data_IF_999944628336
#
_entry.id   IF_999944628336
#
_cell.length_a   1.000
_cell.length_b   1.000
_cell.length_c   1.000
_cell.angle_alpha   90.00
_cell.angle_beta   90.00
_cell.angle_gamma   90.00
#
_symmetry.space_group_name_H-M   'P 1'
#
loop_
_entity.id
_entity.type
_entity.pdbx_description
1 polymer ?
#
# COMPACT_ATOMS: atom_id res chain seq x y z
N UNK A 1 -8.89 -22.96 -7.87
CA UNK A 1 -9.68 -21.81 -8.49
C UNK A 1 -10.73 -22.00 -9.52
N UNK A 2 -11.55 -22.95 -8.55
CA UNK A 2 -13.10 -23.44 -9.35
C UNK A 2 -13.86 -22.43 -8.99
N UNK A 3 -15.03 -22.52 -9.72
CA UNK A 3 -15.94 -22.76 -9.84
C UNK A 3 -16.84 -22.37 -8.43
N UNK A 4 -16.29 -21.15 -7.56
CA UNK A 4 -17.93 -20.66 -6.99
C UNK A 4 -18.26 -19.48 -8.00
N UNK A 5 -19.48 -20.48 -8.10
CA UNK A 5 -20.77 -19.28 -8.85
C UNK A 5 -21.08 -18.46 -8.43
N UNK A 6 -21.37 -18.14 -7.22
CA UNK A 6 -21.49 -17.17 -6.44
C UNK A 6 -20.68 -15.89 -6.59
N UNK A 7 -19.13 -15.95 -6.50
CA UNK A 7 -18.53 -15.01 -7.02
C UNK A 7 -17.97 -14.77 -8.43
N UNK A 8 -18.31 -15.16 -9.35
CA UNK A 8 -19.00 -15.31 -10.74
C UNK A 8 -19.65 -14.70 -11.15
N UNK A 9 -21.00 -14.97 -10.13
CA UNK A 9 -22.08 -14.23 -10.72
C UNK A 9 -21.90 -12.62 -9.80
N UNK A 10 -21.35 -12.25 -8.47
CA UNK A 10 -21.27 -11.69 -7.84
C UNK A 10 -20.03 -10.42 -8.86
N UNK A 11 -19.35 -10.58 -9.63
CA UNK A 11 -18.31 -10.07 -10.16
C UNK A 11 -18.98 -9.41 -12.00
N UNK A 12 -19.48 -10.62 -12.33
CA UNK A 12 -20.26 -9.86 -13.98
C UNK A 12 -21.90 -9.14 -13.57
N UNK A 13 -22.57 -9.26 -12.11
CA UNK A 13 -23.20 -8.15 -11.54
C UNK A 13 -22.32 -6.75 -11.65
N UNK A 14 -21.49 -6.86 -10.59
CA UNK A 14 -20.40 -5.64 -10.37
C UNK A 14 -19.67 -5.19 -11.76
N UNK A 15 -19.54 -5.82 -12.79
CA UNK A 15 -19.05 -5.38 -14.12
C UNK A 15 -20.01 -4.60 -14.69
N UNK A 16 -21.49 -4.80 -14.63
CA UNK A 16 -22.63 -4.58 -15.59
C UNK A 16 -23.44 -3.60 -14.97
N UNK A 17 -23.27 -3.50 -13.06
CA UNK A 17 -24.08 -2.53 -12.46
C UNK A 17 -23.08 -1.18 -12.06
N UNK A 18 -22.09 -1.19 -12.34
CA UNK A 18 -21.28 0.04 -12.50
C UNK A 18 -21.06 0.71 -13.74
N UNK A 19 -20.66 2.05 -13.57
CA UNK A 19 -20.47 2.48 -14.76
C UNK A 19 -18.58 2.54 -14.97
N UNK A 20 -18.10 2.53 -16.14
CA UNK A 20 -17.06 2.69 -16.69
C UNK A 20 -16.59 3.19 -15.58
N UNK A 21 -16.32 4.92 -15.38
CA UNK A 21 -15.47 5.40 -14.04
C UNK A 21 -16.44 5.72 -13.05
N UNK A 22 -16.74 5.10 -12.23
CA UNK A 22 -17.22 5.27 -10.67
C UNK A 22 -16.82 6.82 -10.03
N UNK A 23 -17.42 7.46 -9.69
CA UNK A 23 -17.10 8.54 -8.44
C UNK A 23 -16.47 7.64 -7.27
N UNK A 24 -15.37 8.33 -6.90
CA UNK A 24 -14.49 8.27 -5.34
C UNK A 24 -15.58 8.05 -4.57
N UNK A 25 -16.63 8.48 -4.73
CA UNK A 25 -17.49 8.31 -3.19
C UNK A 25 -19.05 8.21 -3.57
N UNK A 26 -19.52 7.01 -3.03
CA UNK A 26 -20.99 6.62 -3.29
C UNK A 26 -21.88 7.73 -3.01
N UNK A 27 -21.42 8.68 -2.11
CA UNK A 27 -22.54 9.69 -2.12
C UNK A 27 -22.35 10.69 -3.08
N UNK A 28 -21.98 11.04 -3.79
CA UNK A 28 -21.64 11.47 -5.24
C UNK A 28 -22.35 11.21 -6.46
N UNK A 29 -23.15 10.15 -6.14
CA UNK A 29 -24.07 9.28 -7.50
C UNK A 29 -23.47 9.23 -8.68
N UNK A 30 -24.48 8.81 -9.75
CA UNK A 30 -23.44 8.39 -11.35
C UNK A 30 -22.62 7.34 -11.07
N UNK A 31 -22.75 6.36 -10.23
CA UNK A 31 -22.02 5.06 -10.39
C UNK A 31 -22.12 3.76 -10.56
N UNK A 32 -23.97 3.70 -10.32
CA UNK A 32 -24.53 2.81 -11.36
C UNK A 32 -24.58 2.77 -12.97
N UNK A 33 -24.90 2.06 -13.72
CA UNK A 33 -24.50 2.15 -15.48
C UNK A 33 -26.04 2.24 -15.56
N UNK A 34 -26.36 2.58 -16.47
CA UNK A 34 -27.80 2.87 -17.19
C UNK A 34 -28.26 1.11 -17.44
N UNK A 35 -29.35 0.88 -17.08
CA UNK A 35 -30.08 -0.16 -17.89
C UNK A 35 -30.20 -1.36 -16.54
N UNK A 36 -29.39 -0.65 -15.40
CA UNK A 36 -29.24 -1.50 -14.41
C UNK A 36 -30.81 -1.93 -13.28
N UNK A 37 -31.14 -0.65 -12.95
CA UNK A 37 -32.33 -0.27 -12.54
C UNK A 37 -32.79 0.41 -12.98
N UNK A 38 -34.01 -0.27 -13.34
CA UNK A 38 -35.35 0.76 -14.19
C UNK A 38 -35.72 1.56 -13.53
N UNK A 39 -36.15 1.71 -12.40
CA UNK A 39 -36.50 2.95 -11.64
C UNK A 39 -35.87 3.65 -11.36
N UNK A 40 -34.31 4.01 -11.41
CA UNK A 40 -33.23 4.79 -11.36
C UNK A 40 -33.11 5.60 -12.49
N UNK A 41 -33.28 4.77 -13.39
CA UNK A 41 -33.17 5.08 -15.17
C UNK A 41 -34.47 5.93 -15.04
N UNK A 42 -35.63 5.90 -14.84
CA UNK A 42 -36.75 6.78 -14.86
C UNK A 42 -36.75 8.08 -13.90
N UNK A 43 -35.74 7.71 -12.70
CA UNK A 43 -35.89 9.33 -12.28
C UNK A 43 -34.39 9.74 -12.50
N UNK A 44 -33.97 9.22 -13.45
CA UNK A 44 -33.10 10.17 -13.88
C UNK A 44 -33.31 10.63 -15.30
N UNK A 45 -34.36 9.88 -16.14
CA UNK A 45 -34.92 10.37 -16.62
C UNK A 45 -36.25 11.59 -16.66
N UNK A 46 -36.64 11.75 -15.35
CA UNK A 46 -37.50 12.78 -15.02
C UNK A 46 -36.32 13.80 -14.68
N UNK A 47 -35.65 14.04 -13.93
CA UNK A 47 -34.41 14.90 -13.48
C UNK A 47 -34.31 15.46 -15.51
N UNK A 48 -33.71 15.16 -16.04
CA UNK A 48 -32.86 15.60 -16.96
C UNK A 48 -34.33 15.74 -18.23
N UNK A 49 -35.19 15.52 -18.41
CA UNK A 49 -36.64 16.28 -18.94
C UNK A 49 -37.19 17.39 -18.14
N UNK A 50 -36.68 17.35 -16.98
CA UNK A 50 -36.90 18.56 -16.34
C UNK A 50 -36.39 19.69 -16.31
N UNK A 51 -34.77 19.56 -16.84
CA UNK A 51 -34.06 20.46 -17.04
C UNK A 51 -34.14 21.37 -18.57
N UNK A 52 -34.37 20.47 -19.42
CA UNK A 52 -35.43 20.75 -20.89
C UNK A 52 -36.63 21.68 -20.37
N UNK A 53 -37.56 21.30 -19.91
CA UNK A 53 -38.69 22.17 -19.41
C UNK A 53 -38.29 23.36 -18.84
N UNK A 54 -37.58 23.20 -17.94
CA UNK A 54 -36.61 24.69 -17.35
C UNK A 54 -36.32 25.25 -19.04
N UNK A 55 -35.62 24.95 -19.90
CA UNK A 55 -35.45 26.12 -20.94
C UNK A 55 -36.17 26.20 -21.60
N UNK A 56 -37.49 25.56 -21.54
CA UNK A 56 -38.64 25.83 -22.08
C UNK A 56 -39.30 27.12 -21.60
N UNK A 57 -39.56 26.88 -20.20
CA UNK A 57 -40.42 27.52 -19.37
C UNK A 57 -39.33 28.86 -19.78
N UNK A 58 -38.14 29.25 -19.31
CA UNK A 58 -37.30 30.44 -19.60
C UNK A 58 -37.87 31.19 -21.35
N UNK A 59 -37.79 30.39 -21.98
CA UNK A 59 -38.09 30.99 -23.61
C UNK A 59 -39.50 31.45 -22.99
N UNK A 60 -40.34 30.69 -22.85
CA UNK A 60 -42.03 30.92 -22.42
C UNK A 60 -41.41 32.58 -21.51
N UNK A 61 -41.20 32.31 -21.00
CA UNK A 61 -41.13 33.60 -20.14
C UNK A 61 -40.62 34.86 -20.68
N UNK A 62 -39.57 34.78 -21.39
CA UNK A 62 -38.72 36.40 -22.22
C UNK A 62 -39.25 36.38 -23.28
N UNK A 63 -40.76 35.57 -23.93
CA UNK A 63 -41.41 36.10 -24.83
C UNK A 63 -43.14 36.70 -24.15
N UNK A 64 -43.44 36.34 -23.15
CA UNK A 64 -44.46 37.03 -22.69
C UNK A 64 -44.33 38.09 -21.74
N UNK A 65 -43.04 38.34 -21.66
CA UNK A 65 -42.26 39.64 -20.68
C UNK A 65 -41.69 40.34 -21.45
N UNK A 66 -40.69 39.86 -22.97
CA UNK A 66 -40.31 41.11 -24.01
C UNK A 66 -39.12 41.38 -23.33
N UNK A 67 -38.73 40.60 -22.04
CA UNK A 67 -37.72 40.43 -21.55
C UNK A 67 -36.59 39.43 -22.73
N UNK A 68 -35.48 39.80 -23.06
CA UNK A 68 -34.58 39.04 -23.87
C UNK A 68 -33.27 38.18 -22.54
N UNK A 69 -33.42 38.92 -21.61
CA UNK A 69 -31.82 38.77 -20.57
C UNK A 69 -32.54 38.25 -19.45
N UNK A 70 -33.96 38.04 -19.50
CA UNK A 70 -34.34 36.86 -18.50
C UNK A 70 -33.72 35.77 -18.53
N UNK A 71 -33.29 35.39 -17.50
CA UNK A 71 -32.96 33.82 -17.41
C UNK A 71 -33.20 33.24 -15.85
N UNK A 72 -33.72 31.61 -15.79
CA UNK A 72 -33.93 30.96 -15.06
C UNK A 72 -32.72 30.36 -14.19
N UNK A 73 -32.25 31.13 -12.89
CA UNK A 73 -30.84 30.44 -12.71
C UNK A 73 -31.57 29.90 -11.43
N UNK A 74 -30.87 28.87 -10.37
CA UNK A 74 -30.38 28.31 -9.21
C UNK A 74 -29.51 28.26 -8.53
N UNK A 75 -30.03 28.61 -7.29
CA UNK A 75 -28.68 29.03 -5.95
C UNK A 75 -29.69 27.70 -4.72
N UNK A 76 -28.28 27.17 -3.86
CA UNK A 76 -29.31 26.35 -2.44
C UNK A 76 -30.29 27.41 -1.69
N UNK A 77 -30.51 28.66 -1.72
CA UNK A 77 -31.28 29.61 -0.83
C UNK A 77 -32.55 29.96 -1.66
N UNK A 78 -32.77 30.16 -2.84
CA UNK A 78 -34.20 30.45 -3.44
C UNK A 78 -34.77 29.50 -4.53
N UNK A 79 -33.95 28.35 -4.69
CA UNK A 79 -34.24 27.09 -5.88
C UNK A 79 -33.80 27.72 -6.97
N UNK A 80 -34.90 27.45 -7.81
CA UNK A 80 -34.66 28.01 -9.20
C UNK A 80 -35.68 29.36 -8.94
N UNK A 81 -35.43 30.64 -9.59
CA UNK A 81 -35.73 31.79 -9.22
C UNK A 81 -35.81 32.04 -10.77
N UNK A 82 -36.63 33.05 -11.14
CA UNK A 82 -36.40 33.94 -12.32
C UNK A 82 -35.37 35.01 -12.11
N UNK A 83 -34.20 35.14 -13.06
CA UNK A 83 -33.20 36.59 -12.40
C UNK A 83 -33.69 37.66 -13.96
N UNK A 84 -33.89 38.54 -13.55
CA UNK A 84 -34.15 40.06 -15.02
C UNK A 84 -32.89 41.02 -13.97
N UNK A 85 -32.46 41.53 -15.49
CA UNK A 85 -31.66 42.82 -14.27
C UNK A 85 -32.44 43.66 -14.01
N UNK A 86 -31.85 44.60 -12.70
CA UNK A 86 -32.76 45.68 -12.11
C UNK A 86 -33.40 46.48 -12.87
N UNK A 87 -32.88 47.23 -13.90
CA UNK A 87 -33.81 47.86 -15.02
C UNK A 87 -35.16 47.17 -15.30
N UNK A 88 -35.56 46.05 -15.16
CA UNK A 88 -36.80 45.24 -15.90
C UNK A 88 -37.28 44.92 -15.06
N UNK A 89 -36.61 45.43 -13.54
CA UNK A 89 -37.59 44.54 -12.62
C UNK A 89 -39.06 45.22 -12.25
N UNK A 90 -39.34 46.42 -11.91
CA UNK A 90 -40.22 47.00 -12.10
C UNK A 90 -41.54 46.87 -12.48
N UNK A 91 -41.40 46.48 -14.31
CA UNK A 91 -42.65 46.02 -14.74
C UNK A 91 -43.22 44.62 -14.33
N UNK A 92 -42.16 43.74 -13.29
CA UNK A 92 -42.57 42.40 -13.29
C UNK A 92 -43.39 42.60 -11.65
N UNK A 93 -43.26 43.83 -11.47
CA UNK A 93 -43.64 44.25 -9.86
C UNK A 93 -44.89 44.68 -10.15
N UNK A 94 -45.42 44.79 -11.25
CA UNK A 94 -46.86 45.38 -11.50
C UNK A 94 -48.17 44.52 -12.32
N UNK A 95 -49.12 44.64 -11.91
CA UNK A 95 -50.43 44.02 -12.84
C UNK A 95 -50.29 43.91 -14.25
N UNK A 96 -50.50 43.12 -15.13
CA UNK A 96 -51.02 41.70 -14.98
C UNK A 96 -50.00 40.97 -14.68
N UNK A 97 -48.78 41.40 -14.74
CA UNK A 97 -47.11 40.17 -14.40
C UNK A 97 -46.73 39.82 -13.23
N UNK A 98 -47.54 40.74 -12.11
CA UNK A 98 -47.30 40.67 -10.99
C UNK A 98 -48.21 39.54 -10.21
N UNK A 99 -48.91 38.98 -10.88
CA UNK A 99 -50.32 38.12 -10.62
C UNK A 99 -49.58 36.50 -10.90
N UNK A 100 -48.62 36.51 -11.96
CA UNK A 100 -47.51 35.33 -12.32
C UNK A 100 -46.14 35.46 -11.79
N UNK A 101 -45.46 36.21 -11.51
CA UNK A 101 -43.94 36.70 -10.76
C UNK A 101 -44.20 37.69 -9.52
N UNK A 102 -43.81 36.48 -8.61
CA UNK A 102 -43.89 36.60 -7.14
C UNK A 102 -42.51 37.37 -6.95
N UNK A 103 -42.36 38.71 -6.46
CA UNK A 103 -40.63 38.97 -6.01
C UNK A 103 -40.26 38.17 -4.62
N UNK A 104 -39.42 38.03 -4.87
CA UNK A 104 -38.29 36.83 -4.04
C UNK A 104 -37.02 37.81 -3.18
N UNK A 105 -36.38 38.73 -4.35
CA UNK A 105 -35.09 38.90 -3.48
C UNK A 105 -34.95 40.84 -4.86
N UNK A 106 -34.43 42.43 -4.19
CA UNK A 106 -33.63 42.77 -5.48
C UNK A 106 -32.15 42.71 -4.77
N UNK A 107 -31.48 42.82 -5.26
CA UNK A 107 -30.19 42.98 -5.57
C UNK A 107 -29.61 44.15 -6.47
N UNK A 108 -28.49 44.86 -6.53
CA UNK A 108 -28.19 46.77 -6.66
C UNK A 108 -28.18 46.60 -8.54
N UNK A 109 -27.52 44.79 -9.09
CA UNK A 109 -28.19 44.53 -10.34
C UNK A 109 -28.91 43.94 -11.31
N UNK A 110 -30.01 43.17 -9.97
CA UNK A 110 -30.94 42.45 -10.69
C UNK A 110 -31.89 41.96 -9.35
N UNK A 111 -33.57 41.53 -9.91
CA UNK A 111 -34.18 41.51 -9.54
C UNK A 111 -34.74 39.81 -9.64
N UNK A 112 -34.88 39.27 -8.56
CA UNK A 112 -34.99 37.62 -8.39
C UNK A 112 -36.88 37.58 -8.57
N UNK A 113 -37.52 37.13 -9.18
CA UNK A 113 -38.73 36.34 -9.04
C UNK A 113 -38.98 34.79 -8.62
N UNK A 114 -40.12 34.47 -8.43
CA UNK A 114 -40.71 33.30 -8.74
C UNK A 114 -42.10 33.02 -8.68
N UNK A 115 -41.86 32.25 -9.83
CA UNK A 115 -43.37 31.59 -10.37
C UNK A 115 -44.19 30.03 -9.62
N UNK A 116 -45.38 30.11 -9.19
CA UNK A 116 -46.09 29.07 -9.47
C UNK A 116 -45.27 27.72 -9.66
N UNK A 117 -45.41 27.70 -11.00
CA UNK A 117 -45.38 26.90 -12.44
C UNK A 117 -43.71 26.40 -11.81
N UNK A 118 -42.88 27.79 -11.64
CA UNK A 118 -41.43 27.36 -11.57
C UNK A 118 -40.64 26.23 -9.90
N UNK A 119 -42.12 26.92 -9.41
CA UNK A 119 -41.78 25.95 -8.16
C UNK A 119 -42.10 24.86 -7.99
N UNK A 120 -43.28 24.37 -8.86
CA UNK A 120 -43.98 22.75 -8.86
C UNK A 120 -42.73 22.18 -9.52
N UNK A 121 -42.40 22.46 -10.43
CA UNK A 121 -41.40 22.24 -11.29
C UNK A 121 -40.11 21.98 -10.45
N UNK A 122 -39.46 22.92 -9.93
CA UNK A 122 -38.42 22.65 -9.05
C UNK A 122 -38.56 21.50 -7.72
N UNK A 123 -39.77 21.49 -7.18
CA UNK A 123 -40.16 20.34 -6.10
C UNK A 123 -40.18 18.86 -7.04
N UNK A 124 -40.47 18.88 -8.37
CA UNK A 124 -40.21 17.60 -9.20
C UNK A 124 -38.90 17.03 -9.62
N UNK A 125 -37.91 18.37 -9.79
CA UNK A 125 -36.65 17.67 -9.98
C UNK A 125 -35.91 17.46 -8.72
N UNK A 126 -36.05 18.06 -7.63
CA UNK A 126 -35.37 17.83 -6.20
C UNK A 126 -35.71 16.11 -5.79
N UNK A 127 -37.37 16.18 -5.58
CA UNK A 127 -38.00 15.10 -5.55
C UNK A 127 -37.27 13.55 -6.21
N UNK A 128 -37.00 13.92 -7.64
CA UNK A 128 -36.51 13.15 -8.60
C UNK A 128 -34.72 13.41 -8.28
N UNK A 129 -34.15 14.02 -7.84
CA UNK A 129 -32.58 13.73 -6.88
C UNK A 129 -32.40 12.79 -6.55
N UNK A 130 -33.53 13.44 -5.07
CA UNK A 130 -33.23 12.57 -4.18
C UNK A 130 -34.11 10.96 -4.09
N UNK A 131 -34.72 10.73 -4.93
CA UNK A 131 -35.35 9.46 -5.35
C UNK A 131 -33.79 8.88 -6.25
N UNK A 132 -33.42 9.02 -6.99
CA UNK A 132 -31.74 8.58 -7.75
C UNK A 132 -31.51 8.28 -7.03
N UNK A 133 -30.92 9.54 -6.10
CA UNK A 133 -29.65 9.37 -4.65
C UNK A 133 -29.99 8.14 -3.67
N UNK A 134 -31.44 8.07 -3.35
CA UNK A 134 -31.61 7.23 -2.48
C UNK A 134 -31.77 5.76 -3.04
N UNK A 135 -31.96 5.73 -4.53
CA UNK A 135 -31.87 4.24 -5.44
C UNK A 135 -30.46 3.88 -5.34
N UNK A 136 -29.52 4.43 -6.03
CA UNK A 136 -28.23 4.65 -5.88
C UNK A 136 -27.40 4.10 -4.55
N UNK A 137 -28.04 4.37 -3.69
CA UNK A 137 -27.54 4.13 -1.95
C UNK A 137 -27.68 2.29 -1.94
N UNK A 138 -28.97 2.09 -2.14
CA UNK A 138 -29.60 1.14 -1.96
C UNK A 138 -28.70 0.18 -2.52
N UNK A 139 -28.96 0.43 -4.07
CA UNK A 139 -27.92 -0.75 -4.95
C UNK A 139 -26.25 -0.93 -4.66
N UNK A 140 -25.55 0.50 -3.75
CA UNK A 140 -24.63 0.16 -3.34
C UNK A 140 -24.64 -0.65 -1.76
N UNK A 141 -25.41 -0.39 -1.01
CA UNK A 141 -25.91 -1.17 0.37
C UNK A 141 -26.25 -2.72 -0.05
N UNK A 142 -26.75 -3.19 -1.05
CA UNK A 142 -27.03 -4.30 -2.08
C UNK A 142 -25.81 -5.22 -2.43
N UNK A 143 -24.96 -4.70 -3.07
CA UNK A 143 -23.46 -4.68 -2.90
C UNK A 143 -22.58 -5.33 -1.71
N UNK A 144 -22.75 -4.04 -0.92
CA UNK A 144 -21.65 -4.36 0.36
C UNK A 144 -22.36 -5.81 0.92
N UNK A 145 -23.87 -6.12 1.00
CA UNK A 145 -24.12 -7.47 2.01
C UNK A 145 -23.93 -8.49 1.43
N UNK A 146 -23.45 -8.42 0.12
CA UNK A 146 -23.82 -9.62 -0.84
C UNK A 146 -21.59 -9.96 -0.75
N UNK A 147 -20.55 -8.87 -0.74
CA UNK A 147 -19.55 -9.04 -0.77
C UNK A 147 -19.54 -9.24 0.45
N UNK A 148 -20.11 -9.00 1.60
CA UNK A 148 -19.69 -9.24 3.19
C UNK A 148 -20.11 -11.00 3.57
N UNK A 149 -21.21 -11.26 2.77
CA UNK A 149 -22.00 -12.47 2.75
C UNK A 149 -20.71 -13.67 2.22
N UNK A 150 -19.92 -13.21 0.91
CA UNK A 150 -18.95 -13.68 0.28
C UNK A 150 -17.64 -14.07 0.48
N UNK A 151 -17.61 -13.11 2.02
CA UNK A 151 -16.19 -12.80 2.72
C UNK A 151 -14.97 -13.72 2.56
N UNK A 152 -15.89 -15.12 2.95
CA UNK A 152 -14.90 -16.14 3.20
C UNK A 152 -14.45 -16.63 1.65
N UNK A 153 -15.30 -16.93 1.01
CA UNK A 153 -14.88 -17.35 -0.68
C UNK A 153 -14.04 -16.45 -1.46
N UNK A 154 -14.10 -15.06 -0.99
CA UNK A 154 -13.08 -14.10 -1.75
C UNK A 154 -12.16 -13.95 -0.74
N UNK A 155 -11.84 -14.13 0.59
CA UNK A 155 -10.58 -14.31 0.99
C UNK A 155 -9.52 -15.39 0.80
N UNK A 156 -10.24 -17.26 0.58
CA UNK A 156 -9.49 -17.85 0.09
C UNK A 156 -9.36 -18.22 -1.43
N UNK A 157 -9.88 -17.13 -2.10
CA UNK A 157 -9.64 -17.13 -3.84
C UNK A 157 -8.20 -15.74 -3.58
N UNK A 158 -8.63 -14.96 -2.53
CA UNK A 158 -7.23 -14.44 -2.76
C UNK A 158 -6.42 -14.75 -2.43
N UNK A 159 -6.19 -15.30 -1.15
CA UNK A 159 -5.17 -16.12 -0.41
C UNK A 159 -4.27 -16.76 -1.58
N UNK A 160 -4.86 -17.92 -2.47
CA UNK A 160 -4.49 -18.87 -3.32
C UNK A 160 -3.98 -18.33 -4.43
N UNK A 161 -4.65 -17.11 -4.78
CA UNK A 161 -3.98 -16.13 -5.92
C UNK A 161 -2.40 -15.76 -5.13
N UNK A 162 -2.37 -15.25 -3.97
CA UNK A 162 -0.96 -14.96 -3.50
C UNK A 162 -0.05 -15.91 -3.09
N UNK A 163 -0.43 -17.06 -2.66
CA UNK A 163 -0.13 -18.20 -2.80
C UNK A 163 1.07 -18.73 -4.34
N UNK A 164 0.37 -18.52 -5.23
CA UNK A 164 1.16 -18.51 -6.62
C UNK A 164 1.49 -17.67 -6.74
N UNK A 165 1.47 -16.59 -6.82
CA UNK A 165 1.87 -15.35 -7.34
C UNK A 165 3.53 -14.93 -6.22
N UNK A 166 2.89 -15.43 -5.70
CA UNK A 166 4.65 -16.09 -4.40
C UNK A 166 5.50 -16.89 -5.05
N UNK A 167 5.09 -17.89 -5.28
CA UNK A 167 5.91 -19.05 -5.75
C UNK A 167 6.22 -18.96 -7.53
N UNK A 168 5.63 -18.60 -8.16
CA UNK A 168 5.79 -17.98 -9.42
C UNK A 168 7.59 -16.86 -9.66
N UNK A 169 7.16 -15.57 -9.05
CA UNK A 169 8.17 -14.70 -8.39
C UNK A 169 9.52 -15.35 -8.33
N UNK A 170 9.27 -16.09 -7.00
CA UNK A 170 10.10 -17.23 -6.20
C UNK A 170 10.64 -17.90 -7.41
N UNK A 171 10.38 -18.62 -8.55
CA UNK A 171 10.72 -19.53 -9.03
C UNK A 171 11.55 -19.01 -10.22
N UNK A 172 10.99 -17.68 -10.77
CA UNK A 172 11.76 -16.90 -11.56
C UNK A 172 12.55 -16.32 -11.38
N UNK A 173 12.82 -16.04 -10.10
CA UNK A 173 13.39 -15.00 -9.61
C UNK A 173 14.88 -16.18 -9.27
N UNK A 174 14.69 -17.54 -8.65
CA UNK A 174 15.74 -18.51 -8.44
C UNK A 174 16.11 -19.09 -9.82
N UNK A 175 15.48 -18.88 -10.81
CA UNK A 175 16.05 -19.36 -12.42
C UNK A 175 17.23 -18.31 -13.10
N UNK A 176 16.80 -16.90 -12.56
CA UNK A 176 17.50 -15.75 -12.83
C UNK A 176 18.71 -15.44 -12.52
N UNK A 177 18.91 -15.81 -10.92
CA UNK A 177 19.97 -15.92 -10.50
C UNK A 177 21.01 -17.39 -9.83
N UNK A 178 20.23 -18.52 -10.20
CA UNK A 178 20.63 -20.04 -10.37
C UNK A 178 20.65 -20.70 -9.18
N UNK A 179 19.79 -20.15 -8.23
CA UNK A 179 18.88 -20.28 -7.07
C UNK A 179 18.90 -21.56 -6.61
N UNK A 180 19.17 -22.30 -5.64
CA UNK A 180 19.14 -23.84 -4.98
C UNK A 180 18.16 -23.96 -3.91
N UNK A 181 17.63 -24.95 -3.71
CA UNK A 181 16.24 -24.80 -2.57
C UNK A 181 17.58 -25.89 -1.49
N UNK A 182 17.28 -24.58 -0.44
CA UNK A 182 17.99 -25.50 0.98
C UNK A 182 17.52 -26.22 1.84
N UNK A 183 18.48 -26.98 1.87
CA UNK A 183 18.18 -28.38 3.03
C UNK A 183 17.82 -27.28 4.34
N UNK A 184 17.24 -27.67 5.17
CA UNK A 184 16.47 -27.04 6.31
C UNK A 184 16.45 -28.39 7.77
N UNK A 185 16.92 -28.62 8.76
CA UNK A 185 17.29 -29.28 9.81
C UNK A 185 17.47 -28.94 10.97
N UNK A 186 17.03 -30.14 12.50
CA UNK A 186 16.93 -29.24 13.21
C UNK A 186 18.39 -29.51 14.24
N UNK A 187 18.99 -29.81 13.20
CA UNK A 187 20.74 -29.85 13.90
C UNK A 187 21.24 -28.35 14.14
N UNK A 188 22.21 -28.08 14.75
CA UNK A 188 23.14 -26.98 14.97
C UNK A 188 24.38 -26.61 13.78
N UNK A 189 23.58 -26.58 12.17
CA UNK A 189 24.75 -26.41 11.32
C UNK A 189 24.53 -25.77 10.58
N UNK A 190 25.35 -24.77 9.56
CA UNK A 190 25.49 -23.98 8.54
C UNK A 190 26.22 -24.29 7.24
N UNK A 191 26.04 -25.08 6.78
CA UNK A 191 26.82 -25.76 5.61
C UNK A 191 26.84 -25.50 4.00
N UNK A 192 27.39 -23.74 3.70
CA UNK A 192 27.06 -23.50 2.09
C UNK A 192 28.33 -23.99 1.08
N UNK A 193 27.97 -24.27 0.22
CA UNK A 193 29.07 -24.55 -0.86
C UNK A 193 28.83 -23.62 -1.96
N UNK A 194 29.48 -22.26 -2.63
CA UNK A 194 29.41 -21.37 -3.49
C UNK A 194 28.41 -20.18 -3.46
N UNK A 195 28.52 -19.93 -1.91
CA UNK A 195 26.81 -18.79 -1.78
C UNK A 195 27.68 -17.61 -2.21
N UNK A 196 26.68 -16.28 -2.84
CA UNK A 196 26.68 -15.52 -3.36
C UNK A 196 25.71 -14.70 -2.76
N UNK A 197 25.99 -13.18 -2.99
CA UNK A 197 25.03 -12.07 -2.49
C UNK A 197 24.47 -11.54 -3.87
N UNK A 198 23.07 -11.38 -3.30
CA UNK A 198 21.94 -11.80 -4.47
C UNK A 198 22.06 -10.41 -5.16
N UNK A 199 22.19 -9.25 -4.12
CA UNK A 199 22.21 -7.88 -4.82
C UNK A 199 23.54 -6.89 -5.29
N UNK A 200 24.73 -7.83 -4.48
CA UNK A 200 26.02 -7.37 -5.20
C UNK A 200 26.50 -8.11 -6.69
N UNK A 201 26.48 -9.12 -6.63
CA UNK A 201 26.53 -9.92 -7.62
C UNK A 201 25.23 -9.68 -8.57
N UNK A 202 24.10 -8.93 -8.85
CA UNK A 202 23.46 -8.37 -9.84
C UNK A 202 23.71 -6.88 -9.78
N UNK A 203 24.54 -6.20 -8.89
CA UNK A 203 25.31 -5.01 -9.06
C UNK A 203 26.15 -4.98 -10.41
N UNK A 204 27.01 -6.11 -9.92
CA UNK A 204 28.84 -6.44 -10.23
C UNK A 204 28.28 -7.06 -12.04
N UNK A 205 27.26 -7.87 -12.31
CA UNK A 205 26.78 -8.53 -12.98
C UNK A 205 26.12 -7.13 -14.50
N UNK A 206 25.65 -5.69 -14.04
CA UNK A 206 25.35 -4.98 -14.75
C UNK A 206 27.19 -4.03 -15.51
N UNK A 207 27.70 -4.04 -14.27
CA UNK A 207 29.13 -3.30 -14.66
C UNK A 207 30.29 -4.80 -15.22
N UNK A 208 29.38 -5.87 -15.77
CA UNK A 208 30.26 -6.59 -16.39
C UNK A 208 31.42 -7.15 -16.03
N UNK A 209 31.30 -7.59 -14.39
CA UNK A 209 32.06 -7.70 -13.09
C UNK A 209 31.50 -8.97 -12.88
N UNK A 210 32.62 -10.28 -12.63
CA UNK A 210 32.15 -11.30 -12.15
C UNK A 210 31.85 -10.85 -10.22
N UNK A 211 31.03 -12.05 -9.71
CA UNK A 211 31.27 -12.34 -8.12
C UNK A 211 31.68 -13.55 -7.81
N UNK A 212 32.92 -13.13 -6.98
CA UNK A 212 33.36 -14.46 -6.11
C UNK A 212 32.33 -15.21 -4.97
N UNK A 213 32.14 -16.47 -5.44
CA UNK A 213 31.11 -17.46 -4.60
C UNK A 213 32.03 -17.76 -3.58
N UNK A 214 31.16 -18.01 -2.32
CA UNK A 214 31.87 -18.25 -1.11
C UNK A 214 31.80 -19.20 0.00
N UNK A 215 32.24 -20.11 0.53
CA UNK A 215 31.81 -21.40 0.96
C UNK A 215 32.13 -20.79 2.42
N UNK A 216 30.79 -21.76 3.57
CA UNK A 216 30.91 -21.22 4.95
C UNK A 216 30.19 -22.47 5.40
N UNK A 217 30.85 -23.00 6.35
CA UNK A 217 30.62 -24.38 7.32
C UNK A 217 31.03 -23.77 8.86
N UNK A 218 29.61 -23.70 9.58
CA UNK A 218 29.44 -23.89 10.78
C UNK A 218 28.85 -24.72 11.67
N UNK A 219 29.21 -25.06 12.53
CA UNK A 219 28.78 -26.21 13.58
C UNK A 219 28.67 -26.04 15.03
N UNK A 220 27.68 -25.82 15.77
CA UNK A 220 27.80 -25.80 17.18
C UNK A 220 27.45 -27.26 17.96
N UNK A 221 27.67 -27.90 16.92
CA UNK A 221 27.08 -29.31 17.40
C UNK A 221 28.73 -30.02 18.34
N UNK A 222 28.76 -30.39 19.14
CA UNK A 222 29.62 -31.17 20.15
C UNK A 222 31.08 -30.15 20.45
N UNK A 223 31.99 -30.73 20.92
CA UNK A 223 32.95 -29.84 21.69
C UNK A 223 34.19 -29.28 20.91
N UNK A 224 34.31 -30.19 19.79
CA UNK A 224 35.11 -29.51 18.54
C UNK A 224 34.02 -29.15 17.28
N UNK A 225 32.83 -28.47 17.36
CA UNK A 225 32.21 -27.77 16.27
C UNK A 225 32.99 -26.64 16.23
N UNK A 226 33.31 -25.85 14.73
CA UNK A 226 33.89 -24.64 14.25
C UNK A 226 32.41 -23.56 15.08
N UNK A 227 32.28 -23.35 15.75
CA UNK A 227 30.93 -22.41 16.24
C UNK A 227 30.93 -20.62 15.94
N UNK A 228 32.43 -20.55 15.35
CA UNK A 228 32.58 -19.06 15.18
C UNK A 228 33.74 -19.50 14.50
N UNK A 229 33.86 -18.15 13.64
CA UNK A 229 34.48 -17.74 12.25
C UNK A 229 35.18 -16.59 12.23
N UNK A 230 36.48 -15.95 12.90
CA UNK A 230 37.10 -15.11 12.67
C UNK A 230 37.55 -14.45 11.23
N UNK A 231 36.88 -13.37 10.98
CA UNK A 231 37.05 -13.10 8.95
C UNK A 231 38.05 -11.98 9.64
N UNK A 232 39.55 -12.53 8.78
CA UNK A 232 40.18 -11.02 8.55
C UNK A 232 40.18 -10.86 7.10
N UNK A 233 41.13 -9.11 7.15
CA UNK A 233 41.60 -9.45 5.86
C UNK A 233 41.31 -7.37 6.03
N UNK A 234 41.92 -7.35 5.05
CA UNK A 234 42.21 -5.75 4.21
C UNK A 234 40.28 -4.59 4.50
N UNK A 235 40.66 -3.38 4.49
CA UNK A 235 39.16 -3.24 4.19
C UNK A 235 39.10 -2.98 3.13
N UNK A 236 37.56 -3.27 2.64
CA UNK A 236 37.20 -3.40 0.85
C UNK A 236 38.01 -5.22 0.33
N UNK A 237 37.87 -5.40 1.12
CA UNK A 237 38.47 -7.25 0.71
C UNK A 237 36.60 -7.69 0.54
N UNK A 238 35.87 -7.35 1.06
CA UNK A 238 34.81 -7.57 0.92
C UNK A 238 34.12 -8.64 2.19
N UNK A 239 34.67 -8.29 3.48
CA UNK A 239 34.56 -8.89 4.82
C UNK A 239 32.71 -8.70 5.22
N UNK A 240 32.76 -7.85 5.02
CA UNK A 240 30.82 -7.24 5.17
C UNK A 240 29.97 -7.83 4.42
N UNK A 241 30.65 -8.07 3.19
CA UNK A 241 29.48 -8.96 2.00
C UNK A 241 29.49 -10.21 2.41
N UNK A 242 30.48 -10.94 2.68
CA UNK A 242 30.66 -12.30 3.52
C UNK A 242 29.76 -12.41 4.26
N UNK A 243 29.53 -11.41 5.60
CA UNK A 243 28.45 -11.62 6.57
C UNK A 243 27.19 -11.30 6.18
N UNK A 244 27.27 -10.42 5.14
CA UNK A 244 25.82 -10.07 4.83
C UNK A 244 24.83 -11.12 3.91
N UNK A 245 25.93 -11.87 2.81
CA UNK A 245 25.33 -12.88 2.18
C UNK A 245 24.95 -14.11 3.25
N UNK A 246 25.76 -14.42 4.50
CA UNK A 246 25.13 -15.60 5.03
C UNK A 246 24.12 -15.23 5.84
N UNK A 247 23.65 -13.98 6.38
CA UNK A 247 22.82 -13.77 6.81
C UNK A 247 21.82 -13.52 5.83
N UNK A 248 21.53 -13.23 4.87
CA UNK A 248 20.30 -13.14 3.66
C UNK A 248 20.29 -14.43 3.14
N UNK A 249 20.78 -15.68 3.50
CA UNK A 249 20.73 -16.75 3.54
C UNK A 249 20.07 -17.52 4.35
N UNK A 250 20.40 -17.50 5.30
CA UNK A 250 19.14 -17.66 6.62
C UNK A 250 17.85 -17.31 6.41
N UNK A 251 17.84 -16.30 5.87
CA UNK A 251 16.46 -15.25 5.89
C UNK A 251 15.71 -15.65 5.21
N UNK A 252 16.73 -16.22 3.63
CA UNK A 252 15.68 -16.81 2.19
C UNK A 252 15.56 -17.93 2.50
N UNK A 253 16.38 -18.70 3.66
CA UNK A 253 16.09 -20.61 3.22
C UNK A 253 14.76 -20.69 4.60
N UNK A 254 14.75 -19.82 5.65
CA UNK A 254 13.83 -19.44 6.76
C UNK A 254 12.57 -19.53 6.13
N UNK A 255 12.19 -18.07 5.31
CA UNK A 255 11.37 -17.56 4.57
C UNK A 255 10.58 -18.58 3.35
N UNK A 256 11.08 -19.74 3.18
CA UNK A 256 10.89 -20.84 2.30
C UNK A 256 11.29 -20.48 0.93
N UNK A 257 12.28 -20.16 0.89
CA UNK A 257 12.44 -19.08 -0.70
C UNK A 257 13.78 -20.26 -1.03
N UNK A 258 14.42 -19.94 -2.41
CA UNK A 258 15.79 -20.59 -2.61
C UNK A 258 16.82 -19.41 -2.42
N UNK A 259 18.05 -20.29 -2.42
CA UNK A 259 19.15 -19.50 -1.90
C UNK A 259 20.63 -19.49 -3.25
N UNK A 260 20.94 -18.87 -3.43
CA UNK A 260 21.88 -18.48 -4.54
C UNK A 260 23.13 -18.61 -3.84
N UNK A 261 23.15 -20.29 -4.18
CA UNK A 261 24.08 -21.42 -3.37
C UNK A 261 24.44 -22.23 -4.80
N UNK A 262 25.54 -23.03 -4.18
CA UNK A 262 25.29 -24.13 -5.14
C UNK A 262 25.01 -25.58 -4.23
N UNK A 263 25.19 -25.13 -3.12
CA UNK A 263 24.04 -26.05 -1.71
C UNK A 263 24.50 -25.39 -0.59
N UNK A 264 23.08 -25.41 -0.09
CA UNK A 264 22.71 -24.99 1.52
C UNK A 264 22.15 -26.16 2.61
N UNK A 265 22.64 -26.47 3.62
CA UNK A 265 22.08 -27.12 4.81
C UNK A 265 22.30 -26.07 5.96
N UNK A 266 21.04 -25.52 6.18
CA UNK A 266 20.73 -25.06 7.71
C UNK A 266 20.13 -25.40 8.64
N UNK A 267 20.73 -25.52 10.02
CA UNK A 267 20.11 -25.78 11.50
C UNK A 267 19.16 -24.89 11.35
N UNK A 268 17.64 -25.12 11.58
CA UNK A 268 17.00 -23.61 12.03
C UNK A 268 17.72 -22.84 13.39
N UNK A 269 16.88 -21.73 12.72
CA UNK A 269 17.82 -20.26 13.71
C UNK A 269 16.40 -19.85 14.08
N UNK A 270 16.43 -19.68 15.72
CA UNK A 270 16.22 -18.75 16.15
C UNK A 270 15.60 -16.67 16.49
N UNK A 271 16.72 -16.83 15.93
CA UNK A 271 17.36 -15.18 16.17
C UNK A 271 18.79 -14.66 15.07
N UNK A 272 18.48 -13.91 14.12
CA UNK A 272 19.35 -13.36 13.44
C UNK A 272 20.12 -11.95 14.29
N UNK A 273 21.42 -11.94 14.75
CA UNK A 273 21.58 -10.56 15.16
C UNK A 273 22.84 -10.02 14.62
N UNK A 274 22.22 -9.10 13.89
CA UNK A 274 23.55 -7.84 13.20
C UNK A 274 24.10 -7.04 13.79
N UNK A 275 25.03 -7.17 13.97
CA UNK A 275 26.10 -5.35 13.95
C UNK A 275 26.80 -5.32 12.82
N UNK A 276 26.39 -5.07 11.79
CA UNK A 276 27.27 -4.62 10.48
C UNK A 276 27.16 -3.13 10.24
N UNK A 277 28.08 -2.06 10.19
CA UNK A 277 27.98 -1.18 10.17
C UNK A 277 27.64 -0.09 11.22
N UNK A 278 28.44 1.29 11.40
CA UNK A 278 28.03 2.39 11.67
C UNK A 278 27.47 2.88 11.10
N UNK A 279 25.98 3.58 11.50
CA UNK A 279 25.12 4.41 11.05
C UNK A 279 25.18 5.21 12.12
N UNK A 280 25.84 6.71 11.76
CA UNK A 280 25.77 7.63 12.56
C UNK A 280 24.72 8.24 12.68
N UNK A 281 24.33 7.99 14.06
CA UNK A 281 23.11 8.75 14.44
C UNK A 281 23.49 9.90 15.25
N UNK A 282 24.11 10.71 14.38
CA UNK A 282 24.15 12.15 14.76
C UNK A 282 23.29 12.92 15.31
N UNK A 283 21.91 12.55 15.07
CA UNK A 283 20.65 13.22 15.31
C UNK A 283 20.31 12.88 16.35
N UNK A 284 20.72 12.25 17.53
CA UNK A 284 20.37 11.51 18.65
C UNK A 284 21.40 11.67 19.63
N UNK A 285 22.34 12.77 19.27
CA UNK A 285 23.56 12.70 19.75
C UNK A 285 24.65 12.09 21.05
N UNK A 286 24.24 10.29 20.65
CA UNK A 286 24.38 9.15 21.13
C UNK A 286 25.93 8.80 20.39
N UNK A 287 27.04 8.61 21.30
CA UNK A 287 28.19 8.60 20.51
C UNK A 287 27.96 7.38 19.91
N UNK A 288 28.71 7.13 19.08
CA UNK A 288 28.52 5.64 18.14
C UNK A 288 28.81 4.85 18.97
N UNK A 289 30.12 4.60 19.86
CA UNK A 289 30.49 3.54 20.67
C UNK A 289 29.81 2.91 21.41
N UNK A 290 28.83 3.99 21.81
CA UNK A 290 27.68 3.76 23.31
C UNK A 290 26.96 2.98 22.82
N UNK A 291 26.70 3.00 21.57
CA UNK A 291 25.58 2.57 20.50
C UNK A 291 25.69 0.96 19.97
N UNK A 292 27.37 1.34 19.74
CA UNK A 292 27.43 -0.45 19.59
C UNK A 292 27.53 -0.83 20.83
N UNK A 293 28.05 -0.26 21.88
CA UNK A 293 28.44 -1.42 22.96
C UNK A 293 26.88 -1.91 23.67
N UNK A 294 25.93 -1.27 23.64
CA UNK A 294 24.42 -1.40 23.68
C UNK A 294 24.56 -2.37 22.77
N UNK A 295 24.11 -2.49 21.69
CA UNK A 295 23.98 -3.70 20.51
C UNK A 295 24.67 -4.59 20.85
N UNK A 296 26.27 -4.64 20.92
CA UNK A 296 26.63 -5.94 20.94
C UNK A 296 26.20 -6.33 22.79
N UNK A 297 25.93 -5.71 23.50
CA UNK A 297 25.53 -6.62 25.20
C UNK A 297 24.34 -7.22 25.00
N UNK A 298 22.92 -6.31 23.80
CA UNK A 298 22.03 -7.06 23.73
C UNK A 298 22.44 -7.95 23.05
N UNK A 299 22.93 -8.12 22.54
CA UNK A 299 23.01 -9.55 21.11
C UNK A 299 23.86 -10.70 22.69
N UNK A 300 25.15 -10.70 23.24
CA UNK A 300 25.45 -11.49 24.45
C UNK A 300 24.08 -11.55 25.00
N UNK A 301 23.60 -11.22 25.71
CA UNK A 301 22.85 -11.53 26.37
C UNK A 301 21.62 -11.90 26.12
N UNK A 302 21.29 -12.10 24.98
CA UNK A 302 19.87 -12.83 23.83
C UNK A 302 20.62 -13.90 23.24
N UNK A 303 21.55 -14.00 22.35
CA UNK A 303 21.77 -15.17 21.98
C UNK A 303 21.50 -16.59 22.50
N UNK A 304 21.20 -17.14 21.59
CA UNK A 304 21.32 -18.90 22.22
C UNK A 304 22.13 -19.91 21.81
N UNK A 305 22.36 -21.08 21.47
CA UNK A 305 22.93 -21.84 20.70
C UNK A 305 22.28 -21.74 19.32
N UNK A 306 21.14 -21.47 19.28
CA UNK A 306 20.11 -21.65 17.91
C UNK A 306 20.61 -20.65 17.27
N UNK A 307 21.15 -19.31 17.68
CA UNK A 307 20.96 -18.07 16.86
C UNK A 307 22.27 -18.02 16.46
N UNK A 308 22.05 -17.07 14.90
CA UNK A 308 23.06 -16.61 14.03
C UNK A 308 23.69 -15.58 14.06
N UNK A 309 24.87 -15.12 14.72
CA UNK A 309 25.30 -14.09 14.49
C UNK A 309 26.25 -12.99 13.86
N UNK A 310 26.06 -12.14 13.37
CA UNK A 310 27.17 -11.29 12.79
C UNK A 310 27.30 -10.25 13.37
N UNK A 311 28.67 -10.07 12.98
CA UNK A 311 29.63 -9.00 14.29
C UNK A 311 30.83 -8.45 13.24
N UNK A 312 30.87 -7.25 12.49
CA UNK A 312 31.73 -6.28 12.26
C UNK A 312 32.18 -5.38 12.78
N UNK A 313 33.38 -5.68 13.02
CA UNK A 313 34.64 -4.38 13.20
C UNK A 313 34.02 -3.77 14.95
N UNK A 314 33.92 -4.62 15.97
CA UNK A 314 33.47 -4.05 16.95
C UNK A 314 34.61 -3.37 17.78
N UNK A 315 34.40 -2.58 18.44
CA UNK A 315 35.53 -1.90 19.36
C UNK A 315 36.29 -0.83 18.28
N UNK A 316 35.98 -0.68 17.17
CA UNK A 316 36.15 0.42 16.37
C UNK A 316 36.48 2.05 17.20
N UNK A 317 35.18 2.35 17.76
CA UNK A 317 35.18 3.21 18.47
C UNK A 317 35.79 3.97 19.63
N UNK A 318 36.93 3.06 20.49
CA UNK A 318 37.55 3.66 21.19
C UNK A 318 39.42 3.38 21.10
N UNK A 319 39.90 3.52 21.95
CA UNK A 319 41.35 3.28 21.65
C UNK A 319 41.62 1.79 21.49
N UNK A 320 42.51 1.39 20.67
CA UNK A 320 43.08 0.41 19.84
C UNK A 320 42.96 -0.91 20.87
N UNK A 321 43.76 -0.49 22.14
CA UNK A 321 44.04 -1.88 23.23
C UNK A 321 42.36 -1.90 24.12
N UNK A 322 41.25 -0.86 24.12
CA UNK A 322 40.13 -1.47 24.68
C UNK A 322 39.37 -1.81 23.24
N UNK A 323 39.31 -1.56 22.23
CA UNK A 323 38.65 -1.56 22.22
C UNK A 323 38.98 -3.43 20.96
N UNK A 324 40.80 -4.02 21.10
CA UNK A 324 40.93 -5.07 21.37
C UNK A 324 40.30 -6.12 22.67
N UNK A 325 40.08 -5.68 23.80
CA UNK A 325 39.74 -6.13 24.69
C UNK A 325 38.48 -6.40 24.35
N UNK A 326 37.60 -5.41 24.35
CA UNK A 326 36.44 -5.62 24.19
C UNK A 326 35.60 -7.28 22.73
N UNK A 327 36.47 -6.89 21.98
CA UNK A 327 36.59 -7.89 20.83
C UNK A 327 36.78 -9.43 21.42
N UNK A 328 37.63 -9.23 21.60
CA UNK A 328 38.24 -10.43 22.71
C UNK A 328 37.32 -11.30 23.31
N UNK A 329 36.46 -10.18 24.05
CA UNK A 329 35.54 -10.64 25.44
C UNK A 329 34.62 -11.10 24.39
N UNK A 330 33.86 -10.38 23.51
CA UNK A 330 32.46 -10.53 23.10
C UNK A 330 32.87 -11.91 22.19
N UNK A 331 33.55 -12.81 21.09
CA UNK A 331 34.26 -14.03 20.71
C UNK A 331 34.21 -14.43 21.92
N UNK A 332 34.67 -14.46 22.71
CA UNK A 332 35.12 -15.69 23.97
C UNK A 332 33.69 -15.74 24.61
N UNK A 333 32.65 -15.15 24.57
CA UNK A 333 31.31 -15.09 24.97
C UNK A 333 30.53 -15.72 24.40
N UNK A 334 30.33 -15.73 22.85
CA UNK A 334 29.62 -16.03 21.95
C UNK A 334 30.12 -17.30 21.60
N UNK A 335 31.06 -17.45 21.87
CA UNK A 335 31.82 -18.98 21.13
C UNK A 335 31.67 -19.94 23.21
N UNK A 336 31.99 -19.56 23.78
CA UNK A 336 32.09 -20.36 25.19
C UNK A 336 30.33 -20.18 25.67
N UNK A 337 29.81 -19.23 25.77
CA UNK A 337 28.56 -19.03 27.11
C UNK A 337 27.41 -18.88 26.16
N UNK A 338 27.30 -18.29 25.07
CA UNK A 338 26.06 -18.35 24.15
C UNK A 338 25.63 -19.78 23.52
N UNK A 339 27.45 -19.97 23.15
CA UNK A 339 27.63 -20.92 21.62
C UNK A 339 26.92 -20.52 20.64
N UNK A 340 26.38 -19.86 20.21
CA UNK A 340 25.89 -19.90 18.85
C UNK A 340 26.82 -19.79 17.88
N UNK A 341 25.88 -19.96 16.64
CA UNK A 341 26.94 -19.93 15.24
C UNK A 341 26.96 -18.65 15.04
N UNK A 342 28.05 -18.28 15.43
CA UNK A 342 28.78 -16.59 14.30
C UNK A 342 29.48 -16.37 13.60
N UNK A 343 29.99 -15.03 12.90
CA UNK A 343 30.81 -14.79 11.67
C UNK A 343 31.02 -13.16 12.61
N UNK A 344 32.28 -13.46 12.99
CA UNK A 344 32.87 -11.95 13.27
C UNK A 344 34.24 -11.63 12.80
N UNK A 345 33.92 -10.20 11.91
CA UNK A 345 34.54 -9.59 11.40
C UNK A 345 35.49 -8.78 11.80
N UNK A 346 37.36 -8.50 12.10
CA UNK A 346 37.89 -8.02 12.75
C UNK A 346 38.70 -7.16 11.91
N UNK A 347 39.38 -6.52 12.07
CA UNK A 347 40.62 -5.96 11.86
C UNK A 347 42.19 -5.80 12.60
N UNK A 348 41.97 -6.24 13.82
CA UNK A 348 43.16 -6.68 14.56
C UNK A 348 43.54 -7.83 13.96
N UNK A 349 44.53 -7.83 14.15
CA UNK A 349 45.59 -8.80 13.46
C UNK A 349 46.19 -9.68 14.59
#
# INVERSE_FOLDING_TARGET
LGKDEDLATLARDLETALSENPPTLARDGGFVAPGWDEALDQARGLRDDSRQIIAALQARYADETGITALKIKFNNVLGYFVDVPARYGDPLMKPPLSETFIHRQTLASNVRFSTQELSELAGRISRAEDEAKAREMSVFEGFCERIDALNSPLSRTAGAIADRDVAAASAEWAFEVDAIRPVLTEETTFHATGLRHPVVEAALKKDGKGFTANDLGLSAEGDFGTRLLLVTGPNMAGKSTYLRQAALAVILAQAGLFVPARSLTLGLVDRIFSRVGASDDLARGRSTFMVEMVVTAAILNQATERSFVIMDEVGRGTSTWDGLAIAWAAVEHLHSVNKARALFATHYH
#
